data_IF_550496006703
#
_entry.id   IF_550496006703
#
_cell.length_a   1.000
_cell.length_b   1.000
_cell.length_c   1.000
_cell.angle_alpha   90.00
_cell.angle_beta   90.00
_cell.angle_gamma   90.00
#
_symmetry.space_group_name_H-M   'P 1'
#
loop_
_entity.id
_entity.type
_entity.pdbx_description
1 polymer ?
#
# COMPACT_ATOMS: atom_id res chain seq x y z
N UNK A 1 -15.53 10.91 -0.27
CA UNK A 1 -16.22 10.33 -0.86
C UNK A 1 -16.02 10.20 -1.92
N UNK A 2 -15.35 9.05 -2.60
CA UNK A 2 -15.72 8.41 -3.50
C UNK A 2 -16.47 7.80 -4.34
N UNK A 3 -17.97 7.26 -4.60
CA UNK A 3 -18.74 6.79 -5.15
C UNK A 3 -18.36 6.56 -6.76
N UNK A 4 -18.13 5.12 -7.08
CA UNK A 4 -17.84 4.74 -8.25
C UNK A 4 -18.93 3.86 -8.64
N UNK A 5 -19.75 4.78 -9.79
CA UNK A 5 -20.53 4.62 -10.39
C UNK A 5 -20.27 3.11 -11.54
N UNK A 6 -20.65 1.73 -11.28
CA UNK A 6 -20.70 0.65 -12.10
C UNK A 6 -21.98 1.01 -13.07
N UNK A 7 -22.22 1.54 -14.41
CA UNK A 7 -23.23 1.24 -15.45
C UNK A 7 -22.89 -0.38 -16.09
N UNK A 8 -23.83 -1.22 -15.87
CA UNK A 8 -24.18 -2.53 -16.32
C UNK A 8 -25.36 -2.27 -17.27
N UNK A 9 -25.00 -2.62 -18.80
CA UNK A 9 -26.02 -2.78 -19.28
C UNK A 9 -26.38 -4.20 -20.16
N UNK A 10 -27.58 -4.67 -19.29
CA UNK A 10 -28.38 -6.03 -19.70
C UNK A 10 -28.53 -5.69 -20.76
N UNK A 11 -29.16 -7.26 -21.63
CA UNK A 11 -29.91 -7.06 -23.04
C UNK A 11 -31.01 -6.90 -22.95
N UNK A 12 -31.88 -6.72 -21.65
CA UNK A 12 -33.24 -6.35 -21.64
C UNK A 12 -32.62 -5.06 -21.06
N UNK A 13 -33.95 -4.08 -21.85
CA UNK A 13 -34.15 -2.21 -20.77
C UNK A 13 -34.47 -2.37 -19.57
N UNK A 14 -33.08 -2.79 -18.81
CA UNK A 14 -33.43 -2.68 -17.41
C UNK A 14 -31.82 -1.30 -16.99
N UNK A 15 -32.55 -0.48 -16.27
CA UNK A 15 -31.14 0.15 -15.48
C UNK A 15 -30.63 -0.26 -14.23
N UNK A 16 -30.00 -0.67 -14.34
CA UNK A 16 -29.07 -1.39 -13.12
C UNK A 16 -28.02 -0.42 -12.33
N UNK A 17 -28.23 0.61 -11.05
CA UNK A 17 -27.89 1.55 -10.56
C UNK A 17 -27.09 0.73 -9.02
N UNK A 18 -25.85 0.31 -9.55
CA UNK A 18 -25.09 -0.21 -8.34
C UNK A 18 -24.30 0.96 -7.66
N UNK A 19 -24.44 1.19 -6.97
CA UNK A 19 -23.26 1.99 -5.38
C UNK A 19 -23.13 1.46 -4.46
N UNK A 20 -21.03 1.38 -4.45
CA UNK A 20 -20.21 0.77 -3.58
C UNK A 20 -19.35 1.92 -2.56
N UNK A 21 -19.87 1.92 -1.70
CA UNK A 21 -19.36 2.61 -0.28
C UNK A 21 -18.24 2.28 -0.05
N UNK A 22 -17.41 2.46 0.61
CA UNK A 22 -15.86 2.02 1.50
C UNK A 22 -15.97 2.94 3.00
N UNK A 23 -16.06 2.34 3.76
CA UNK A 23 -15.65 2.82 5.40
C UNK A 23 -13.72 3.04 5.15
N UNK A 24 -14.00 3.40 6.76
CA UNK A 24 -12.37 3.69 6.59
C UNK A 24 -11.61 2.53 6.83
N UNK A 25 -10.36 2.96 6.34
CA UNK A 25 -9.11 1.58 6.01
C UNK A 25 -8.40 1.30 7.60
N UNK A 26 -8.48 0.47 7.86
CA UNK A 26 -7.76 -0.22 9.06
C UNK A 26 -6.67 -0.71 8.50
N UNK A 27 -5.10 -0.19 8.89
CA UNK A 27 -4.06 -0.16 8.66
C UNK A 27 -2.82 -1.18 9.52
N UNK A 28 -2.68 -2.62 9.66
CA UNK A 28 -1.52 -2.92 10.56
C UNK A 28 -0.53 -3.21 9.86
N UNK A 29 0.60 -3.60 10.73
CA UNK A 29 1.87 -3.68 9.91
C UNK A 29 1.67 -4.96 10.34
N UNK A 30 2.39 -6.10 10.58
CA UNK A 30 2.97 -7.09 11.04
C UNK A 30 4.15 -7.61 10.26
N UNK A 31 5.34 -7.46 10.52
CA UNK A 31 6.78 -7.35 10.19
C UNK A 31 6.88 -7.43 8.95
N UNK A 32 6.81 -8.06 7.85
CA UNK A 32 6.72 -7.44 6.44
C UNK A 32 5.52 -7.21 5.37
N UNK A 33 4.24 -7.52 6.26
CA UNK A 33 3.00 -7.53 5.84
C UNK A 33 2.31 -6.38 6.27
N UNK A 34 1.92 -5.60 5.32
CA UNK A 34 0.98 -4.59 5.27
C UNK A 34 -0.90 -5.11 5.24
N UNK A 35 -0.90 -5.30 6.37
CA UNK A 35 -2.52 -5.48 6.42
C UNK A 35 -3.48 -4.84 6.57
N UNK A 36 -4.59 -4.33 5.51
CA UNK A 36 -5.70 -3.55 5.56
C UNK A 36 -7.04 -4.00 5.73
N UNK A 37 -8.28 -3.90 6.13
CA UNK A 37 -9.23 -4.11 6.74
C UNK A 37 -10.32 -2.87 6.16
N UNK A 38 -10.90 -3.16 5.43
CA UNK A 38 -11.86 -2.07 4.65
C UNK A 38 -13.19 -2.34 4.52
N UNK A 39 -14.13 -2.08 5.48
CA UNK A 39 -15.63 -2.42 5.50
C UNK A 39 -16.40 -1.58 3.81
N UNK A 40 -16.64 -2.39 3.22
CA UNK A 40 -17.90 -2.31 1.99
C UNK A 40 -18.69 -2.38 2.11
N UNK A 41 -19.91 -1.76 1.97
CA UNK A 41 -21.32 -1.54 1.80
C UNK A 41 -21.85 -1.26 0.30
N UNK A 42 -22.19 -2.20 -0.34
CA UNK A 42 -23.18 -2.29 -1.77
C UNK A 42 -24.62 -2.55 -1.53
N UNK A 43 -25.07 -1.38 -2.63
CA UNK A 43 -26.33 -1.29 -2.85
C UNK A 43 -26.54 -1.18 -4.30
N UNK A 44 -27.49 -2.33 -4.57
CA UNK A 44 -28.03 -2.30 -6.36
C UNK A 44 -29.25 -2.20 -6.40
N UNK A 45 -30.01 -0.86 -6.93
CA UNK A 45 -31.36 -0.88 -7.48
C UNK A 45 -31.37 -1.17 -8.97
N UNK A 46 -32.08 -1.72 -8.91
CA UNK A 46 -32.65 -2.61 -10.52
C UNK A 46 -34.29 -1.73 -10.59
N UNK A 47 -34.16 -0.57 -11.76
CA UNK A 47 -35.06 -0.02 -12.27
C UNK A 47 -36.01 -0.63 -13.23
N UNK A 48 -36.97 -1.00 -13.29
CA UNK A 48 -38.15 -1.58 -14.49
C UNK A 48 -37.19 -2.74 -15.08
N UNK A 49 -37.46 -4.01 -14.18
CA UNK A 49 -37.56 -5.24 -15.08
C UNK A 49 -38.94 -5.44 -15.32
N UNK A 50 -39.77 -5.36 -16.50
CA UNK A 50 -40.58 -5.70 -17.41
C UNK A 50 -42.02 -4.85 -16.28
N UNK A 51 -41.65 -3.82 -15.58
CA UNK A 51 -42.90 -3.26 -14.50
C UNK A 51 -43.35 -4.55 -13.69
N UNK A 52 -42.84 -5.29 -13.30
CA UNK A 52 -43.05 -6.38 -12.24
C UNK A 52 -42.12 -6.39 -10.55
N UNK A 53 -41.40 -5.61 -11.23
CA UNK A 53 -40.23 -5.00 -9.93
C UNK A 53 -40.26 -3.75 -9.75
N UNK A 54 -41.00 -3.04 -9.27
CA UNK A 54 -40.82 -1.82 -9.13
C UNK A 54 -39.98 -1.17 -7.43
N UNK A 55 -38.73 -1.37 -7.65
CA UNK A 55 -38.03 -0.31 -6.80
C UNK A 55 -37.72 -1.03 -5.38
N UNK A 56 -37.49 -2.49 -5.91
CA UNK A 56 -36.56 -3.47 -4.93
C UNK A 56 -34.67 -3.25 -5.21
N UNK A 57 -34.73 -3.10 -4.00
CA UNK A 57 -32.71 -2.78 -3.66
C UNK A 57 -32.34 -4.04 -2.93
N UNK A 58 -30.65 -4.38 -3.99
CA UNK A 58 -30.60 -5.40 -3.11
C UNK A 58 -29.32 -4.57 -2.09
N UNK A 59 -28.95 -5.39 -1.50
CA UNK A 59 -27.63 -4.31 -0.45
C UNK A 59 -27.02 -5.89 0.17
N UNK A 60 -25.92 -5.46 0.78
CA UNK A 60 -25.01 -6.79 0.97
C UNK A 60 -23.65 -5.44 1.53
N UNK A 61 -23.13 -6.48 2.85
CA UNK A 61 -21.70 -5.83 3.69
C UNK A 61 -21.19 -7.15 3.81
N UNK A 62 -19.60 -6.34 3.10
CA UNK A 62 -18.69 -7.26 3.10
C UNK A 62 -17.40 -6.32 4.40
N UNK A 63 -16.44 -7.27 4.73
CA UNK A 63 -14.99 -7.21 5.57
C UNK A 63 -14.08 -7.39 4.34
N UNK A 64 -13.22 -6.03 2.99
CA UNK A 64 -12.96 -6.88 2.61
C UNK A 64 -11.32 -6.50 3.43
N UNK A 65 -10.39 -7.63 2.67
CA UNK A 65 -8.83 -7.96 3.39
C UNK A 65 -8.08 -8.17 2.28
N UNK A 66 -6.63 -6.60 2.56
CA UNK A 66 -5.94 -6.74 1.33
C UNK A 66 -4.41 -7.31 2.19
N UNK A 67 -3.59 -8.30 2.35
CA UNK A 67 -2.47 -8.67 2.26
C UNK A 67 -1.45 -7.49 1.29
N UNK A 68 -0.48 -6.87 1.59
CA UNK A 68 0.60 -6.38 0.92
C UNK A 68 1.90 -6.46 1.26
N UNK A 69 2.92 -6.90 0.48
CA UNK A 69 4.33 -7.49 0.76
C UNK A 69 5.37 -6.17 -0.08
N UNK A 70 5.70 -5.93 0.48
CA UNK A 70 6.64 -4.72 -0.19
C UNK A 70 8.16 -5.09 -0.32
N UNK A 71 8.56 -5.32 -1.04
CA UNK A 71 10.07 -5.07 -1.02
C UNK A 71 11.20 -4.20 -1.82
N UNK A 72 11.97 -4.24 -2.28
CA UNK A 72 13.12 -3.48 -3.05
C UNK A 72 14.15 -3.91 -3.36
N UNK A 73 14.22 -3.95 -4.88
CA UNK A 73 15.07 -4.47 -5.44
C UNK A 73 16.39 -3.89 -5.47
N UNK A 74 17.46 -4.75 -5.88
CA UNK A 74 19.08 -4.17 -6.00
C UNK A 74 19.40 -2.84 -6.49
N UNK A 75 18.44 -2.56 -7.42
CA UNK A 75 18.31 -0.95 -8.34
C UNK A 75 17.19 0.36 -7.24
N UNK A 76 16.75 -0.47 -6.44
CA UNK A 76 15.50 0.45 -5.71
C UNK A 76 14.59 0.25 -6.20
N UNK A 77 14.18 -0.35 -7.04
CA UNK A 77 12.55 -0.63 -7.88
C UNK A 77 11.43 -0.93 -6.71
N UNK A 78 10.53 -0.56 -6.19
CA UNK A 78 9.73 -0.92 -5.66
C UNK A 78 8.96 -2.26 -6.12
N UNK A 79 8.86 -3.27 -5.54
CA UNK A 79 8.33 -4.75 -5.68
C UNK A 79 7.61 -4.72 -4.68
N UNK A 80 6.04 -5.64 -5.19
CA UNK A 80 4.87 -5.76 -4.25
C UNK A 80 3.89 -6.85 -4.65
N UNK A 81 3.45 -7.51 -3.85
CA UNK A 81 2.35 -8.69 -3.93
C UNK A 81 1.18 -8.14 -3.51
N UNK A 82 0.08 -7.98 -4.07
CA UNK A 82 -1.19 -7.91 -3.15
C UNK A 82 -2.21 -9.08 -3.15
N UNK A 83 -2.84 -9.30 -1.96
CA UNK A 83 -3.75 -10.33 -1.95
C UNK A 83 -4.76 -9.90 -1.55
N UNK A 84 -5.75 -10.00 -2.20
CA UNK A 84 -7.24 -9.37 -1.70
C UNK A 84 -8.73 -10.67 -1.36
N UNK A 85 -9.01 -10.55 -0.21
CA UNK A 85 -10.12 -11.66 0.15
C UNK A 85 -11.19 -10.58 0.63
N UNK A 86 -12.10 -11.15 0.85
CA UNK A 86 -13.28 -10.79 1.40
C UNK A 86 -14.22 -11.50 2.42
N UNK A 87 -14.76 -11.50 3.26
CA UNK A 87 -16.00 -12.10 4.17
C UNK A 87 -17.34 -11.64 4.26
N UNK A 88 -18.48 -11.85 3.89
CA UNK A 88 -19.55 -11.03 3.80
C UNK A 88 -20.10 -10.89 5.69
N UNK A 89 -20.48 -9.77 5.78
CA UNK A 89 -21.00 -9.52 6.73
C UNK A 89 -22.44 -9.86 7.03
N UNK A 90 -23.10 -8.69 5.37
CA UNK A 90 -24.18 -9.36 5.32
C UNK A 90 -24.26 -9.80 3.95
N UNK A 91 -25.00 -10.52 3.75
CA UNK A 91 -24.61 -11.90 2.60
C UNK A 91 -25.81 -10.79 1.79
N UNK A 92 -25.22 -10.61 0.61
CA UNK A 92 -26.01 -9.87 -0.56
C UNK A 92 -27.94 -10.06 -1.00
N UNK A 93 -28.16 -9.65 -0.89
CA UNK A 93 -29.68 -10.06 -1.22
C UNK A 93 -30.91 -8.97 -1.29
N UNK A 94 -31.88 -9.58 -1.72
CA UNK A 94 -33.63 -8.44 -1.69
C UNK A 94 -34.44 -9.10 -0.53
N UNK A 95 -35.24 -8.21 0.30
CA UNK A 95 -35.71 -7.84 0.91
C UNK A 95 -37.55 -8.34 0.41
N UNK A 96 -38.11 -9.16 0.17
CA UNK A 96 -39.31 -9.53 -0.56
C UNK A 96 -40.18 -10.19 0.46
N UNK A 97 -41.41 -9.96 0.96
CA UNK A 97 -42.81 -10.13 1.57
C UNK A 97 -41.81 -10.88 2.46
N UNK A 98 -41.19 -10.12 3.33
CA UNK A 98 -40.53 -10.26 4.84
C UNK A 98 -39.54 -11.32 4.88
N UNK A 99 -39.26 -11.86 3.91
CA UNK A 99 -37.81 -13.06 3.55
C UNK A 99 -36.80 -12.30 2.76
N UNK A 100 -35.70 -12.53 2.84
CA UNK A 100 -34.46 -11.80 2.67
C UNK A 100 -33.92 -13.44 1.45
N UNK A 101 -34.22 -13.20 0.11
CA UNK A 101 -33.17 -13.55 -1.06
C UNK A 101 -31.90 -13.49 -1.48
N UNK A 102 -31.33 -14.01 -0.69
CA UNK A 102 -30.04 -14.05 -1.01
C UNK A 102 -29.17 -14.48 -2.34
N UNK A 103 -28.12 -14.19 -2.99
CA UNK A 103 -27.49 -14.59 -4.08
C UNK A 103 -25.80 -14.21 -4.25
N UNK A 104 -25.29 -14.88 -2.96
CA UNK A 104 -23.89 -14.49 -2.82
C UNK A 104 -23.16 -15.01 -4.08
N UNK A 105 -22.98 -16.45 -3.95
CA UNK A 105 -22.71 -17.47 -5.42
C UNK A 105 -22.49 -16.37 -6.63
N UNK A 106 -23.16 -15.88 -6.90
CA UNK A 106 -23.78 -15.09 -8.44
C UNK A 106 -22.63 -13.92 -8.25
N UNK A 107 -22.83 -12.75 -6.99
CA UNK A 107 -21.95 -11.82 -6.86
C UNK A 107 -20.79 -12.34 -6.65
N UNK A 108 -20.13 -13.40 -5.64
CA UNK A 108 -18.82 -13.71 -5.66
C UNK A 108 -18.08 -14.12 -7.16
N UNK A 109 -18.90 -14.96 -7.69
CA UNK A 109 -18.64 -15.33 -9.63
C UNK A 109 -18.13 -13.62 -10.16
N UNK A 110 -19.10 -12.73 -10.12
CA UNK A 110 -18.66 -11.08 -10.55
C UNK A 110 -17.35 -10.67 -10.35
N UNK A 111 -17.58 -10.67 -8.71
CA UNK A 111 -16.64 -10.17 -8.07
C UNK A 111 -14.73 -10.84 -8.09
N UNK A 112 -14.61 -12.15 -8.36
CA UNK A 112 -13.27 -12.64 -8.12
C UNK A 112 -12.64 -12.22 -9.44
N UNK A 113 -12.87 -11.64 -10.27
CA UNK A 113 -12.11 -11.28 -11.60
C UNK A 113 -11.84 -9.66 -11.04
N UNK A 114 -12.70 -9.22 -10.37
CA UNK A 114 -12.29 -7.93 -10.18
C UNK A 114 -11.06 -7.88 -8.78
N UNK A 115 -11.08 -8.60 -8.44
CA UNK A 115 -10.05 -8.74 -7.00
C UNK A 115 -8.94 -9.27 -7.93
N UNK A 116 -8.90 -10.20 -8.65
CA UNK A 116 -7.52 -10.73 -9.56
C UNK A 116 -7.24 -9.38 -10.57
N UNK A 117 -7.67 -8.68 -10.44
CA UNK A 117 -7.30 -7.20 -11.71
C UNK A 117 -6.60 -6.47 -10.86
N UNK A 118 -7.17 -6.38 -9.39
CA UNK A 118 -6.41 -5.26 -8.27
C UNK A 118 -5.47 -5.74 -8.37
N UNK A 119 -5.17 -7.23 -7.79
CA UNK A 119 -4.03 -7.68 -7.94
C UNK A 119 -2.87 -7.58 -8.20
N UNK A 120 -3.26 -7.60 -9.47
CA UNK A 120 -2.63 -7.47 -10.93
C UNK A 120 -2.04 -5.89 -10.64
N UNK A 121 -2.93 -4.63 -10.68
CA UNK A 121 -2.41 -3.30 -11.07
C UNK A 121 -1.83 -2.86 -10.01
N UNK A 122 -1.17 -3.75 -8.81
CA UNK A 122 -0.75 -2.74 -7.53
C UNK A 122 1.06 -3.12 -8.24
N UNK A 123 1.65 -3.95 -8.55
CA UNK A 123 3.12 -3.93 -9.68
C UNK A 123 3.28 -2.40 -10.23
N UNK A 124 2.40 -2.60 -11.16
CA UNK A 124 1.91 -1.79 -12.49
C UNK A 124 1.89 0.40 -11.61
N UNK A 125 1.49 -0.39 -10.61
CA UNK A 125 1.00 1.54 -9.96
C UNK A 125 2.59 1.63 -9.34
N UNK A 126 3.38 0.53 -8.50
CA UNK A 126 4.55 0.68 -7.91
C UNK A 126 5.93 0.80 -8.61
N UNK A 127 5.52 0.23 -9.85
CA UNK A 127 6.84 1.03 -11.24
C UNK A 127 6.88 2.22 -11.17
N UNK A 128 5.54 2.96 -11.31
CA UNK A 128 5.46 4.40 -11.41
C UNK A 128 6.13 5.21 -10.25
N UNK A 129 6.51 4.46 -9.03
CA UNK A 129 6.99 5.31 -8.12
C UNK A 129 8.10 5.56 -7.92
N UNK A 130 8.45 6.99 -8.60
CA UNK A 130 10.04 7.33 -8.00
C UNK A 130 10.94 7.02 -6.87
N UNK A 131 11.41 5.88 -6.34
CA UNK A 131 12.00 5.81 -4.88
C UNK A 131 13.52 5.92 -5.08
N UNK A 132 14.05 5.47 -6.23
CA UNK A 132 15.18 5.46 -6.83
C UNK A 132 15.82 7.06 -6.25
N UNK A 133 15.21 7.82 -6.52
CA UNK A 133 15.92 9.26 -7.09
C UNK A 133 15.88 10.08 -5.30
N UNK A 134 14.56 9.59 -4.45
CA UNK A 134 14.85 9.76 -2.63
C UNK A 134 15.84 9.28 -2.29
N UNK A 135 15.54 8.03 -2.67
CA UNK A 135 17.16 6.62 -1.95
C UNK A 135 18.35 7.51 -1.71
N UNK A 136 18.85 7.79 -3.53
CA UNK A 136 19.94 8.20 -3.13
C UNK A 136 20.16 9.93 -3.00
N UNK A 137 18.98 10.54 -2.66
CA UNK A 137 19.49 11.99 -2.35
C UNK A 137 20.26 11.55 -0.28
N UNK A 138 18.82 10.71 0.07
CA UNK A 138 18.90 10.33 1.56
C UNK A 138 20.76 10.00 1.68
N UNK A 139 21.02 8.85 0.61
CA UNK A 139 22.06 8.45 0.48
C UNK A 139 23.30 9.38 0.19
N UNK A 140 23.29 10.19 -0.42
CA UNK A 140 24.33 11.20 -0.34
C UNK A 140 24.35 12.12 1.13
N UNK A 141 23.11 12.56 1.72
CA UNK A 141 22.94 13.36 2.83
C UNK A 141 23.66 12.37 3.96
N UNK A 142 23.98 10.97 3.67
CA UNK A 142 24.36 10.29 4.86
C UNK A 142 25.81 10.20 4.72
N UNK A 143 26.64 10.95 3.73
CA UNK A 143 28.11 11.56 4.05
C UNK A 143 28.23 12.72 4.76
N UNK A 144 28.28 12.23 5.77
CA UNK A 144 28.70 13.90 6.59
C UNK A 144 29.40 13.59 7.96
N UNK A 145 30.03 14.87 8.52
CA UNK A 145 30.95 14.95 9.55
C UNK A 145 30.08 15.91 10.35
N UNK A 146 30.80 15.22 11.36
CA UNK A 146 29.63 15.47 12.61
C UNK A 146 30.93 16.22 14.04
N UNK A 147 30.72 17.67 14.54
CA UNK A 147 31.28 17.77 15.06
C UNK A 147 31.21 17.36 16.42
N UNK A 148 31.94 16.57 17.10
CA UNK A 148 31.91 15.89 18.61
C UNK A 148 32.51 16.53 19.62
N UNK A 149 33.12 17.69 18.95
CA UNK A 149 34.06 18.78 20.34
C UNK A 149 34.58 20.19 19.34
N UNK A 150 34.00 21.45 19.81
CA UNK A 150 34.34 22.51 19.36
C UNK A 150 35.70 23.01 20.17
N UNK A 151 35.73 22.42 21.07
CA UNK A 151 37.26 23.08 22.00
C UNK A 151 38.34 22.77 20.72
N UNK A 152 39.76 23.58 21.20
CA UNK A 152 40.87 23.02 20.86
C UNK A 152 41.56 22.22 21.24
N UNK A 153 41.87 21.02 20.99
CA UNK A 153 42.09 20.68 19.27
C UNK A 153 40.34 20.05 19.07
N UNK A 154 40.00 20.84 17.94
CA UNK A 154 38.43 19.96 17.42
C UNK A 154 38.24 18.42 16.96
N UNK A 155 36.94 18.17 17.39
CA UNK A 155 37.03 16.72 17.32
C UNK A 155 35.69 16.63 16.72
N UNK A 156 35.97 15.50 15.40
CA UNK A 156 35.02 15.14 14.24
C UNK A 156 34.70 13.97 14.15
N UNK A 157 34.08 13.47 13.71
CA UNK A 157 33.34 12.33 13.34
C UNK A 157 33.20 12.28 11.74
N UNK A 158 33.50 11.16 10.72
CA UNK A 158 33.17 11.10 9.32
C UNK A 158 32.58 9.83 9.38
N UNK A 159 31.35 10.16 8.66
CA UNK A 159 30.18 8.99 8.11
C UNK A 159 30.23 8.58 7.05
N UNK A 160 30.74 7.26 6.42
CA UNK A 160 31.02 6.69 5.45
C UNK A 160 29.80 5.81 5.50
N UNK A 161 28.88 6.12 4.50
CA UNK A 161 27.96 5.06 4.26
C UNK A 161 28.28 3.41 3.57
N UNK A 162 28.36 2.35 3.99
CA UNK A 162 28.01 1.46 3.38
C UNK A 162 26.76 0.48 2.92
N UNK A 163 26.05 0.70 3.42
CA UNK A 163 24.84 0.06 2.67
C UNK A 163 23.82 0.93 3.64
N UNK A 164 22.16 0.61 3.00
CA UNK A 164 20.86 0.70 3.59
C UNK A 164 19.94 -1.39 4.36
N UNK A 165 19.80 -0.68 5.22
CA UNK A 165 18.70 -1.67 5.71
C UNK A 165 17.16 -1.57 6.00
N UNK A 166 16.93 -2.16 4.93
CA UNK A 166 15.16 -1.81 5.62
C UNK A 166 14.89 -3.24 6.96
N UNK A 167 14.29 -2.24 8.03
CA UNK A 167 13.77 -2.74 8.91
C UNK A 167 12.07 -2.78 9.54
N UNK A 168 11.13 -3.21 8.04
CA UNK A 168 9.80 -2.86 8.22
C UNK A 168 8.98 -2.05 8.49
N UNK A 169 8.03 -2.30 8.83
CA UNK A 169 7.23 -1.57 8.83
C UNK A 169 6.62 -1.24 10.23
N UNK A 170 6.35 0.26 10.96
CA UNK A 170 5.06 0.08 11.66
C UNK A 170 3.91 1.33 11.47
N UNK A 171 3.28 0.69 12.38
CA UNK A 171 2.04 2.09 12.37
C UNK A 171 1.57 2.11 13.41
N UNK A 172 0.99 3.38 13.75
CA UNK A 172 0.68 4.10 15.07
C UNK A 172 -0.94 4.20 14.63
N UNK A 173 -1.91 3.39 13.98
CA UNK A 173 -2.90 3.92 13.58
C UNK A 173 -3.20 4.89 12.35
N UNK A 174 -2.78 6.01 12.24
CA UNK A 174 -2.96 6.80 11.34
C UNK A 174 -2.39 6.55 10.43
N UNK A 175 -0.99 6.50 10.33
CA UNK A 175 -0.20 7.07 10.05
C UNK A 175 1.51 5.46 9.44
N UNK A 176 1.49 5.00 8.37
CA UNK A 176 2.58 4.12 8.28
C UNK A 176 3.98 4.83 8.33
N UNK A 177 4.96 3.63 8.99
CA UNK A 177 6.61 4.11 8.88
C UNK A 177 7.23 3.03 8.45
N UNK A 178 7.94 3.72 7.52
CA UNK A 178 9.42 2.55 7.28
C UNK A 178 10.37 3.00 7.79
N UNK A 179 11.03 1.99 8.33
CA UNK A 179 12.32 2.26 9.11
C UNK A 179 13.38 1.96 7.79
N UNK A 180 13.96 2.77 7.84
CA UNK A 180 15.39 2.52 6.99
C UNK A 180 16.72 2.63 8.37
N UNK A 181 17.53 1.28 8.13
CA UNK A 181 18.74 2.00 8.90
C UNK A 181 20.20 2.25 7.92
N UNK A 182 21.06 2.57 8.66
CA UNK A 182 21.98 3.08 7.47
C UNK A 182 23.36 1.89 8.04
N UNK A 183 24.28 1.24 7.87
CA UNK A 183 25.67 0.66 7.89
C UNK A 183 26.28 1.56 7.12
N UNK A 184 27.50 2.30 8.52
CA UNK A 184 28.20 2.91 7.65
C UNK A 184 29.68 2.98 8.88
N UNK A 185 30.85 3.32 7.85
CA UNK A 185 32.03 3.13 8.91
C UNK A 185 32.06 4.99 9.40
N UNK A 186 32.24 4.59 10.72
CA UNK A 186 33.05 5.82 11.68
C UNK A 186 34.38 6.36 11.45
N UNK A 187 34.86 7.01 11.34
CA UNK A 187 36.45 7.16 11.79
C UNK A 187 36.01 9.15 12.78
N UNK A 188 37.35 9.06 13.61
CA UNK A 188 36.90 10.46 14.39
C UNK A 188 38.36 10.64 14.46
N UNK A 189 38.38 11.89 13.54
CA UNK A 189 39.67 12.67 13.35
C UNK A 189 40.06 13.92 14.70
N UNK A 190 41.08 14.05 15.08
CA UNK A 190 41.88 15.11 16.01
C UNK A 190 41.75 16.35 15.30
N UNK A 191 41.68 17.89 15.78
CA UNK A 191 42.17 18.90 14.55
C UNK A 191 41.35 19.20 13.69
N UNK A 192 41.37 20.00 12.52
CA UNK A 192 41.18 20.93 11.87
C UNK A 192 40.21 19.94 10.46
N UNK A 193 38.71 20.12 10.63
CA UNK A 193 38.10 19.22 9.50
C UNK A 193 38.76 19.06 8.29
N UNK A 194 38.39 18.18 8.16
CA UNK A 194 39.61 17.14 6.56
C UNK A 194 38.36 17.18 5.84
N UNK A 195 38.70 18.60 5.10
CA UNK A 195 38.21 18.59 3.55
C UNK A 195 38.48 17.24 2.64
N UNK A 196 38.24 15.94 2.85
CA UNK A 196 38.65 14.98 2.34
C UNK A 196 37.61 15.68 0.74
N UNK A 197 37.99 15.51 -0.14
CA UNK A 197 37.36 15.67 -1.76
C UNK A 197 37.18 14.09 -1.41
N UNK A 198 36.52 13.89 -0.66
CA UNK A 198 35.18 12.48 -1.07
C UNK A 198 35.29 12.33 -2.70
N UNK A 199 36.24 11.65 -3.64
CA UNK A 199 35.73 10.65 -4.43
C UNK A 199 34.27 10.61 -4.30
N UNK A 200 33.41 10.56 -4.99
CA UNK A 200 31.57 9.89 -5.07
C UNK A 200 32.37 8.26 -4.96
N UNK A 201 32.45 7.36 -4.83
CA UNK A 201 32.62 6.46 -5.34
C UNK A 201 30.96 6.24 -5.98
N UNK A 202 30.91 5.67 -7.33
CA UNK A 202 29.65 5.45 -7.98
C UNK A 202 28.90 4.12 -7.06
N UNK A 203 28.99 4.28 -6.02
CA UNK A 203 28.79 3.29 -5.44
C UNK A 203 26.87 2.89 -4.92
N UNK A 204 26.01 2.40 -5.78
CA UNK A 204 24.96 1.88 -5.62
C UNK A 204 24.73 1.24 -4.44
N UNK A 205 23.68 1.59 -3.60
CA UNK A 205 23.86 0.75 -2.60
C UNK A 205 23.18 -0.45 -2.79
N UNK A 206 23.53 -1.79 -2.37
CA UNK A 206 22.42 -2.52 -2.44
C UNK A 206 22.02 -3.04 -1.26
N UNK A 207 20.70 -3.10 -1.98
CA UNK A 207 19.79 -3.80 -0.31
C UNK A 207 19.85 -5.06 0.15
N UNK A 208 20.25 -5.39 1.29
CA UNK A 208 20.49 -6.71 1.52
C UNK A 208 19.07 -7.32 1.36
N UNK A 209 18.99 -8.49 0.95
CA UNK A 209 17.63 -9.34 0.59
C UNK A 209 17.85 -10.51 1.77
N UNK A 210 17.54 -10.23 3.29
CA UNK A 210 17.80 -11.61 3.94
C UNK A 210 16.97 -12.65 3.45
N UNK A 211 17.39 -13.71 3.43
CA UNK A 211 16.35 -14.89 2.93
C UNK A 211 15.33 -15.25 4.34
#
# INVERSE_FOLDING_TARGET
MLGKQIKVTPPIDCHIIGEVTRGPIHLRGNGRDLIADIPIHAQVSARDIAGLLKGETATGDAMAHARIQLSLDTQWRPHGTLRLSYDWTETPGIDFLGQRITFADKVDRKIAPVLRDLERQLPRELAKVDLRSKIERLWRAAFTSLSLNDHDPPVWMRVTPQRFLFDGYSNNGAHLRFRLGIEALTETVVGDRYRSILSRPDCHPRPRTDR
#
